data_IF_228972995781
#
_entry.id   IF_228972995781
#
_cell.length_a   1.000
_cell.length_b   1.000
_cell.length_c   1.000
_cell.angle_alpha   90.00
_cell.angle_beta   90.00
_cell.angle_gamma   90.00
#
_symmetry.space_group_name_H-M   'P 1'
#
loop_
_entity.id
_entity.type
_entity.pdbx_description
1 polymer ?
#
# COMPACT_ATOMS: atom_id res chain seq x y z
N UNK A 1 16.27 20.58 11.88
CA UNK A 1 17.36 20.39 10.69
C UNK A 1 16.74 18.95 10.44
N UNK A 2 16.62 18.48 9.28
CA UNK A 2 16.67 17.18 8.49
C UNK A 2 17.13 16.25 8.35
N UNK A 3 17.47 15.34 9.39
CA UNK A 3 18.68 14.14 8.88
C UNK A 3 18.50 13.26 7.84
N UNK A 4 18.77 12.77 6.87
CA UNK A 4 18.83 12.12 5.95
C UNK A 4 19.98 10.63 6.28
N UNK A 5 19.84 9.19 5.88
CA UNK A 5 20.62 8.57 5.93
C UNK A 5 20.34 7.44 4.31
N UNK A 6 21.65 6.85 4.12
CA UNK A 6 21.59 6.13 2.96
C UNK A 6 20.66 4.90 3.16
N UNK A 7 20.07 4.52 1.90
CA UNK A 7 19.67 3.09 2.00
C UNK A 7 19.73 1.86 2.69
N UNK A 8 21.18 1.66 2.24
CA UNK A 8 21.91 0.61 2.75
C UNK A 8 21.95 0.88 4.38
N UNK A 9 22.46 2.09 5.10
CA UNK A 9 22.20 2.30 6.51
C UNK A 9 20.85 1.57 7.23
N UNK A 10 19.61 2.34 6.53
CA UNK A 10 18.40 1.84 7.08
C UNK A 10 18.03 0.49 6.86
N UNK A 11 18.29 0.26 5.25
CA UNK A 11 18.30 -1.38 5.03
C UNK A 11 18.72 -2.31 6.84
N UNK A 12 20.03 -1.49 6.76
CA UNK A 12 20.96 -2.67 7.92
C UNK A 12 20.34 -2.68 9.15
N UNK A 13 20.30 -1.77 9.68
CA UNK A 13 19.32 -1.13 10.88
C UNK A 13 17.81 -1.73 11.16
N UNK A 14 16.89 -1.66 9.93
CA UNK A 14 15.14 -2.70 9.69
C UNK A 14 15.72 -4.15 9.74
N UNK A 15 17.03 -4.66 9.21
CA UNK A 15 17.45 -5.87 9.62
C UNK A 15 17.78 -6.21 10.95
N UNK A 16 18.60 -5.85 11.38
CA UNK A 16 18.93 -6.12 13.04
C UNK A 16 17.91 -5.57 13.80
N UNK A 17 16.93 -5.48 13.75
CA UNK A 17 15.32 -4.93 14.45
C UNK A 17 14.45 -6.09 14.28
N UNK A 18 14.25 -6.63 12.77
CA UNK A 18 13.27 -7.78 12.54
C UNK A 18 14.11 -9.05 13.54
N UNK A 19 15.14 -9.16 13.32
CA UNK A 19 15.91 -10.36 13.86
C UNK A 19 15.22 -10.47 15.51
N UNK A 20 14.70 -9.33 16.45
CA UNK A 20 14.07 -9.67 17.60
C UNK A 20 12.75 -9.01 17.64
N UNK A 21 12.25 -8.91 16.65
CA UNK A 21 10.50 -8.53 17.12
C UNK A 21 9.97 -9.64 16.18
N UNK A 22 8.78 -9.76 16.02
CA UNK A 22 7.76 -10.99 15.66
C UNK A 22 7.69 -10.33 13.89
N UNK A 23 7.56 -11.51 13.06
CA UNK A 23 7.49 -11.42 11.85
C UNK A 23 6.11 -10.30 11.79
N UNK A 24 6.59 -9.69 10.58
CA UNK A 24 5.44 -8.36 9.87
C UNK A 24 5.39 -7.50 11.05
N UNK A 25 6.10 -7.47 11.93
CA UNK A 25 6.05 -5.88 13.29
C UNK A 25 6.37 -4.64 12.60
N UNK A 26 7.66 -4.93 11.99
CA UNK A 26 7.86 -3.54 11.32
C UNK A 26 7.25 -2.96 10.20
N UNK A 27 6.36 -3.99 8.69
CA UNK A 27 5.40 -3.76 8.13
C UNK A 27 4.32 -3.19 8.85
N UNK A 28 3.88 -3.74 10.55
CA UNK A 28 2.18 -3.27 10.44
C UNK A 28 3.10 -1.77 11.37
N UNK A 29 3.86 -1.54 11.81
CA UNK A 29 4.06 -0.42 12.25
C UNK A 29 4.07 0.90 11.51
N UNK A 30 4.88 0.51 9.86
CA UNK A 30 5.21 1.03 9.05
C UNK A 30 3.92 1.38 8.21
N UNK A 31 2.61 0.58 8.13
CA UNK A 31 1.06 0.61 7.93
C UNK A 31 0.44 1.68 8.93
N UNK A 32 1.20 1.81 10.38
CA UNK A 32 0.09 2.37 11.06
C UNK A 32 0.86 3.78 10.86
N UNK A 33 1.79 4.36 10.47
CA UNK A 33 2.58 5.69 10.44
C UNK A 33 1.61 5.96 9.20
N UNK A 34 2.34 5.47 7.88
CA UNK A 34 1.65 5.96 6.70
C UNK A 34 -0.61 5.89 7.49
N UNK A 35 -1.15 5.01 7.38
CA UNK A 35 -2.57 5.53 8.11
C UNK A 35 -2.88 6.91 8.91
N UNK A 36 -1.96 7.17 9.28
CA UNK A 36 -1.97 8.34 10.26
C UNK A 36 -1.49 9.42 9.70
N UNK A 37 -0.70 9.33 8.70
CA UNK A 37 -0.33 10.19 7.44
C UNK A 37 -1.33 10.85 6.89
N UNK A 38 -2.14 9.70 6.18
CA UNK A 38 -3.07 9.97 5.02
C UNK A 38 -4.11 10.69 5.74
N UNK A 39 -4.74 10.03 7.56
CA UNK A 39 -5.49 10.75 7.94
C UNK A 39 -5.21 12.29 8.48
N UNK A 40 -4.03 12.72 8.51
CA UNK A 40 -3.93 13.71 8.63
C UNK A 40 -4.04 14.57 7.54
N UNK A 41 -3.45 14.18 6.32
CA UNK A 41 -3.98 15.04 5.35
C UNK A 41 -5.67 15.01 4.81
N UNK A 42 -6.05 14.54 5.18
CA UNK A 42 -7.74 14.13 4.65
C UNK A 42 -8.15 15.30 6.03
N UNK A 43 -7.62 15.24 6.84
CA UNK A 43 -7.98 16.20 8.02
C UNK A 43 -8.74 15.39 9.25
N UNK A 44 -9.18 16.36 10.33
CA UNK A 44 -9.61 15.70 11.34
C UNK A 44 -10.84 15.47 11.10
N UNK A 45 -11.83 14.42 11.80
CA UNK A 45 -12.63 13.89 10.92
C UNK A 45 -13.03 13.23 9.51
N UNK A 46 -12.42 13.92 8.75
CA UNK A 46 -12.19 13.56 7.49
C UNK A 46 -12.33 12.10 6.77
N UNK A 47 -12.05 10.91 7.72
CA UNK A 47 -11.65 9.87 7.12
C UNK A 47 -13.02 8.90 7.09
N UNK A 48 -13.64 8.84 7.93
CA UNK A 48 -14.94 8.39 7.27
C UNK A 48 -16.22 9.34 6.17
N UNK A 49 -16.44 7.88 5.66
CA UNK A 49 -16.95 8.42 4.35
C UNK A 49 -15.90 9.00 3.05
N UNK A 50 -14.60 8.87 3.55
CA UNK A 50 -13.06 9.19 2.17
C UNK A 50 -13.58 8.08 1.66
N UNK A 51 -12.95 8.50 0.36
CA UNK A 51 -12.50 7.19 -1.23
C UNK A 51 -11.11 7.63 -1.08
N UNK A 52 -10.85 6.60 -1.16
CA UNK A 52 -9.20 5.79 -0.91
C UNK A 52 -8.87 5.50 -1.94
N UNK A 53 -8.26 5.59 -3.17
CA UNK A 53 -7.33 4.51 -4.05
C UNK A 53 -6.49 4.34 -3.66
N UNK A 54 -5.32 2.82 -3.70
CA UNK A 54 -4.52 2.73 -3.25
C UNK A 54 -3.64 1.91 -4.71
N UNK A 55 -2.50 2.34 -4.94
CA UNK A 55 -2.13 1.98 -6.49
C UNK A 55 -0.73 0.81 -5.31
N UNK A 56 -0.99 0.01 -5.47
CA UNK A 56 -0.46 -1.23 -5.23
C UNK A 56 0.45 -2.12 -6.14
N UNK A 57 1.73 -1.71 -5.44
CA UNK A 57 3.12 -2.72 -6.30
C UNK A 57 3.46 -4.11 -5.55
N UNK A 58 3.71 -4.53 -6.15
CA UNK A 58 4.64 -5.99 -5.55
C UNK A 58 5.89 -6.04 -4.62
N UNK A 59 6.39 -5.22 -4.10
CA UNK A 59 7.06 -4.94 -3.06
C UNK A 59 6.32 -4.79 -1.38
N UNK A 60 7.65 -4.16 -0.65
CA UNK A 60 6.60 -4.55 1.10
C UNK A 60 6.03 -3.46 1.13
N UNK A 61 6.38 -2.09 0.55
CA UNK A 61 5.91 -0.97 0.06
C UNK A 61 4.09 -1.20 -0.12
N UNK A 62 3.52 -2.17 -1.41
CA UNK A 62 2.35 -2.42 -1.24
C UNK A 62 1.86 -3.28 -0.20
N UNK A 63 2.72 -4.39 0.78
CA UNK A 63 2.10 -4.55 1.75
C UNK A 63 1.62 -3.27 3.11
N UNK A 64 2.48 -2.41 2.78
CA UNK A 64 2.09 -1.38 3.91
C UNK A 64 0.96 -0.46 3.39
N UNK A 65 1.01 -0.52 2.35
CA UNK A 65 -0.35 0.52 1.90
C UNK A 65 -1.49 -0.33 1.96
N UNK A 66 -1.46 -1.81 1.51
CA UNK A 66 -2.88 -2.77 1.88
C UNK A 66 -3.13 -2.51 3.70
N UNK A 67 -2.29 -2.82 4.49
CA UNK A 67 -2.47 -2.77 5.62
C UNK A 67 -3.03 -1.27 6.23
N UNK A 68 -2.50 -0.02 5.55
CA UNK A 68 -2.96 1.01 6.04
C UNK A 68 -4.23 1.12 5.63
N UNK A 69 -4.69 1.03 4.30
CA UNK A 69 -6.01 1.06 3.54
C UNK A 69 -6.76 0.19 4.62
N UNK A 70 -6.45 -1.29 4.97
CA UNK A 70 -7.28 -1.88 6.03
C UNK A 70 -7.50 -1.04 7.02
N UNK A 71 -6.57 -0.34 7.52
CA UNK A 71 -6.79 0.67 8.99
C UNK A 71 -7.95 1.69 8.92
N UNK A 72 -7.65 2.21 7.20
CA UNK A 72 -8.60 3.23 7.16
C UNK A 72 -10.28 3.00 6.98
N UNK A 73 -9.96 2.11 5.85
CA UNK A 73 -11.10 1.04 5.91
C UNK A 73 -12.22 0.70 7.04
N UNK A 74 -10.98 0.03 8.09
CA UNK A 74 -12.34 0.12 9.71
C UNK A 74 -12.80 1.28 10.32
N UNK A 75 -12.36 2.39 9.70
CA UNK A 75 -12.42 3.80 10.44
C UNK A 75 -13.91 4.72 9.13
N UNK A 76 -13.99 3.57 8.60
CA UNK A 76 -15.68 3.98 7.54
C UNK A 76 -15.18 4.76 6.06
N UNK A 77 -13.45 4.39 5.95
CA UNK A 77 -13.24 4.94 4.50
C UNK A 77 -13.74 3.87 3.29
N UNK A 78 -14.00 4.29 2.10
CA UNK A 78 -14.61 3.70 1.10
C UNK A 78 -12.92 3.21 0.81
N UNK A 79 -12.03 2.12 0.49
CA UNK A 79 -11.13 1.89 0.04
C UNK A 79 -10.79 0.86 -0.87
N UNK A 80 -9.88 1.09 -2.69
CA UNK A 80 -10.23 0.48 -3.39
C UNK A 80 -8.52 -0.04 -3.96
N UNK A 81 -8.03 -1.15 -4.04
CA UNK A 81 -6.57 -1.18 -4.35
C UNK A 81 -6.95 -1.81 -5.86
N UNK A 82 -5.90 -0.98 -6.61
CA UNK A 82 -5.63 -1.14 -8.00
C UNK A 82 -4.47 -2.27 -7.79
N UNK A 83 -4.05 -2.94 -8.30
CA UNK A 83 -3.42 -4.40 -8.21
C UNK A 83 -2.42 -3.90 -9.35
N UNK A 84 -1.26 -3.61 -9.25
CA UNK A 84 -0.10 -3.43 -10.80
C UNK A 84 0.26 -4.63 -10.93
N UNK A 85 0.37 -5.49 -9.93
CA UNK A 85 1.21 -7.00 -10.10
C UNK A 85 -0.07 -7.85 -9.45
N UNK A 86 -1.30 -8.19 -9.49
CA UNK A 86 -1.71 -9.23 -8.69
C UNK A 86 -1.25 -10.22 -7.78
N UNK A 87 -0.70 -10.97 -9.03
CA UNK A 87 -0.26 -12.50 -8.93
C UNK A 87 1.21 -11.95 -7.82
N UNK A 88 1.53 -11.17 -7.88
CA UNK A 88 2.87 -10.88 -6.13
C UNK A 88 2.38 -9.80 -5.54
N UNK A 89 1.05 -9.81 -5.15
CA UNK A 89 0.46 -8.50 -4.34
C UNK A 89 0.76 -9.30 -2.93
N UNK A 90 0.85 -8.68 -2.04
CA UNK A 90 1.35 -8.80 -0.13
C UNK A 90 -0.06 -9.49 -0.17
N UNK A 91 -0.12 -10.80 -0.04
CA UNK A 91 -1.40 -11.56 0.65
C UNK A 91 -1.98 -11.26 1.62
N UNK A 92 -0.65 -11.30 2.69
CA UNK A 92 -1.67 -11.13 4.34
C UNK A 92 -2.09 -9.44 4.38
N UNK A 93 -1.93 -8.72 3.68
CA UNK A 93 -2.32 -7.42 3.42
C UNK A 93 -3.22 -7.46 2.30
N UNK A 94 -3.58 -8.10 1.78
CA UNK A 94 -4.69 -8.03 0.79
C UNK A 94 -5.76 -8.60 1.20
N UNK A 95 -5.53 -9.81 2.02
CA UNK A 95 -6.87 -10.53 3.12
C UNK A 95 -7.14 -9.39 3.72
N UNK A 96 -6.11 -8.31 4.46
CA UNK A 96 -6.41 -7.51 5.94
C UNK A 96 -7.55 -6.75 5.34
N UNK A 97 -7.20 -6.34 3.81
CA UNK A 97 -7.68 -5.05 3.35
C UNK A 97 -9.74 -5.63 3.05
N UNK A 98 -9.29 -6.42 2.53
CA UNK A 98 -10.48 -7.39 1.86
C UNK A 98 -11.53 -7.57 3.48
N UNK A 99 -11.09 -8.06 4.15
CA UNK A 99 -11.77 -8.12 5.62
C UNK A 99 -12.17 -6.91 6.32
N UNK A 100 -11.35 -5.97 6.28
CA UNK A 100 -12.00 -4.38 6.99
C UNK A 100 -13.43 -3.96 5.56
N UNK A 101 -13.31 -4.75 4.58
CA UNK A 101 -14.14 -4.29 3.21
C UNK A 101 -13.93 -3.23 2.15
N UNK A 102 -12.36 -3.47 2.53
CA UNK A 102 -12.08 -2.76 1.36
C UNK A 102 -12.42 -3.63 -0.16
N UNK A 103 -11.86 -3.14 -1.06
CA UNK A 103 -12.24 -3.40 -2.65
C UNK A 103 -10.58 -4.01 -2.90
N UNK A 104 -10.65 -4.82 -4.27
CA UNK A 104 -9.24 -4.68 -4.89
C UNK A 104 -9.57 -4.93 -6.55
N UNK A 105 -9.16 -4.12 -7.36
CA UNK A 105 -9.39 -4.71 -8.86
C UNK A 105 -7.66 -4.41 -9.07
N UNK A 106 -7.54 -5.41 -10.50
CA UNK A 106 -6.51 -5.23 -11.46
C UNK A 106 -6.04 -4.43 -11.92
N UNK A 107 -5.00 -3.47 -12.01
CA UNK A 107 -5.01 -2.58 -12.75
C UNK A 107 -4.70 -2.93 -14.51
N UNK A 108 -6.16 -1.69 -15.52
CA UNK A 108 -6.24 -2.03 -16.23
C UNK A 108 -4.70 -2.51 -16.89
N UNK A 109 -4.22 -3.18 -17.97
CA UNK A 109 -3.61 -2.99 -19.08
C UNK A 109 -3.50 -2.07 -20.24
N UNK A 110 -2.98 -1.22 -20.55
CA UNK A 110 -2.96 -0.09 -21.66
C UNK A 110 -3.08 -1.40 -23.00
N UNK A 111 -4.15 -1.19 -23.41
CA UNK A 111 -4.30 -1.64 -25.21
C UNK A 111 -3.19 -1.13 -25.98
N UNK A 112 -1.96 -2.20 -25.91
CA UNK A 112 -1.09 -1.36 -26.90
C UNK A 112 -1.61 -0.94 -28.14
N UNK A 113 -1.59 0.07 -28.10
CA UNK A 113 -1.73 0.96 -29.67
C UNK A 113 -1.69 -0.02 -30.59
N UNK A 114 -2.03 -1.04 -31.78
CA UNK A 114 -1.79 -1.43 -32.46
C UNK A 114 -1.03 -0.67 -33.72
N UNK A 115 0.02 -1.07 -34.39
CA UNK A 115 0.74 -0.65 -35.26
C UNK A 115 0.21 -1.18 -36.53
N UNK A 116 -0.81 -0.18 -37.15
CA UNK A 116 -1.25 -0.40 -38.43
C UNK A 116 -0.06 -0.43 -39.45
N UNK A 117 0.34 -1.67 -39.51
CA UNK A 117 1.02 -1.99 -40.48
C UNK A 117 0.28 -1.83 -42.06
N UNK A 118 0.11 -0.78 -42.48
CA UNK A 118 -0.33 -0.64 -43.62
C UNK A 118 0.83 -0.85 -45.00
N UNK A 119 0.20 -1.99 -45.65
CA UNK A 119 0.65 -2.11 -46.98
C UNK A 119 1.22 -0.95 -47.82
N UNK A 120 2.37 -0.73 -48.29
CA UNK A 120 2.93 -0.22 -49.52
C UNK A 120 3.96 -1.09 -50.05
#
# INVERSE_FOLDING_TARGET
MRTAYSVETVRAAERALMARLPEGALMQRAAAGLAAACAGLLGPGRVYGARIALLVGSGDNGGDALFAGARLARRGAGVTAVLLSADRTHAGGLAALRAAGGRAVPAARRAQGGETTGMG
#
